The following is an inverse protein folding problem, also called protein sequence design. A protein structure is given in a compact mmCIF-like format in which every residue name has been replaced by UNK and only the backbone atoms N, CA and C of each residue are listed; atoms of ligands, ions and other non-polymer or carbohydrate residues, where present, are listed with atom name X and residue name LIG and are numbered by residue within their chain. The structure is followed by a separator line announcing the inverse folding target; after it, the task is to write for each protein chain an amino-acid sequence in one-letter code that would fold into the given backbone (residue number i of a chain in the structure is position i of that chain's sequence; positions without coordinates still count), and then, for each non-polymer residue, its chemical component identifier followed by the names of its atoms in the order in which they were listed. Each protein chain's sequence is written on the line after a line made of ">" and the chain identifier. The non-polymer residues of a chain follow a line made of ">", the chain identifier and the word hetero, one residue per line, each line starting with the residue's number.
data_IF_176220130349
#
_entry.id   IF_176220130349
#
_cell.length_a   1.000
_cell.length_b   1.000
_cell.length_c   1.000
_cell.angle_alpha   90.00
_cell.angle_beta   90.00
_cell.angle_gamma   90.00
#
_symmetry.space_group_name_H-M   'P 1'
#
loop_
_entity.id
_entity.type
_entity.pdbx_description
1 polymer ?
#
# COMPACT_ATOMS: atom_id res chain seq x y z
N UNK A 1 -5.53 -32.99 -18.38
CA UNK A 1 -6.19 -33.52 -16.39
C UNK A 1 -5.61 -32.02 -16.02
N UNK A 2 -6.59 -31.21 -15.97
CA UNK A 2 -6.87 -30.02 -14.91
C UNK A 2 -6.13 -30.42 -13.77
N UNK A 3 -5.07 -30.36 -13.07
CA UNK A 3 -5.04 -30.89 -11.66
C UNK A 3 -5.81 -29.94 -10.45
N UNK A 4 -7.15 -30.56 -9.75
CA UNK A 4 -6.96 -30.03 -9.11
C UNK A 4 -6.52 -28.82 -8.15
N UNK A 5 -6.92 -27.80 -7.85
CA UNK A 5 -6.20 -26.80 -6.84
C UNK A 5 -5.61 -27.31 -5.85
N UNK A 6 -4.57 -27.04 -5.67
CA UNK A 6 -3.97 -27.43 -4.03
C UNK A 6 -4.59 -26.47 -2.65
N UNK A 7 -4.64 -26.83 -1.79
CA UNK A 7 -5.42 -26.04 -0.74
C UNK A 7 -4.54 -24.92 -0.28
N UNK A 8 -4.80 -23.65 -0.41
CA UNK A 8 -4.14 -22.90 -0.38
C UNK A 8 -3.37 -23.01 1.24
N UNK A 9 -2.25 -22.75 1.15
CA UNK A 9 -1.09 -22.67 2.71
C UNK A 9 -1.80 -21.50 3.51
N UNK A 10 -1.98 -20.31 3.09
CA UNK A 10 -1.59 -19.51 3.99
C UNK A 10 -2.82 -18.17 3.25
N UNK A 11 -3.91 -17.49 4.12
CA UNK A 11 -4.39 -16.25 3.95
C UNK A 11 -3.77 -15.25 4.03
N UNK A 12 -3.38 -14.40 2.85
CA UNK A 12 -3.02 -12.94 2.59
C UNK A 12 -3.61 -11.93 2.96
N UNK A 13 -3.88 -10.75 3.47
CA UNK A 13 -4.49 -9.41 2.92
C UNK A 13 -3.20 -8.68 2.69
N UNK A 14 -3.49 -7.79 1.17
CA UNK A 14 -3.08 -7.40 0.36
C UNK A 14 -3.66 -5.95 0.30
N UNK A 15 -3.39 -4.52 1.12
CA UNK A 15 -3.76 -3.18 1.12
C UNK A 15 -3.24 -2.54 -0.33
N UNK A 16 -3.88 -2.99 -1.40
CA UNK A 16 -3.63 -2.48 -2.48
C UNK A 16 -3.89 -0.55 -2.84
N UNK A 17 -2.62 0.12 -2.94
CA UNK A 17 -3.03 2.29 -2.96
C UNK A 17 -3.30 2.26 -4.55
N UNK A 18 -3.10 1.40 -5.43
CA UNK A 18 -2.82 1.76 -7.18
C UNK A 18 -1.79 2.32 -7.19
N UNK A 19 -0.49 2.10 -6.58
CA UNK A 19 0.97 2.31 -6.27
C UNK A 19 1.41 1.48 -6.56
N UNK A 20 3.38 1.67 -6.97
CA UNK A 20 3.97 0.58 -7.38
C UNK A 20 4.43 -0.38 -6.21
N UNK A 21 4.26 0.28 -5.02
CA UNK A 21 4.95 -0.38 -3.96
C UNK A 21 3.44 -1.94 -3.72
N UNK A 22 2.34 -1.50 -3.54
CA UNK A 22 1.84 -2.46 -3.53
C UNK A 22 1.02 -3.27 -4.65
N UNK A 23 1.36 -2.79 -5.96
CA UNK A 23 0.84 -3.70 -6.68
C UNK A 23 2.18 -4.83 -6.93
N UNK A 24 3.41 -4.41 -6.40
CA UNK A 24 4.46 -5.32 -6.85
C UNK A 24 4.18 -6.42 -5.36
N UNK A 25 3.88 -6.09 -4.75
CA UNK A 25 3.42 -7.24 -3.61
C UNK A 25 2.26 -8.29 -3.79
N UNK A 26 1.29 -7.49 -4.54
CA UNK A 26 -0.09 -8.07 -5.18
C UNK A 26 0.81 -9.33 -6.22
N UNK A 27 1.44 -8.36 -7.34
CA UNK A 27 2.39 -9.53 -8.53
C UNK A 27 3.14 -10.64 -7.60
N UNK A 28 3.51 -10.04 -6.95
CA UNK A 28 4.53 -11.05 -6.17
C UNK A 28 4.03 -12.17 -5.61
N UNK A 29 2.56 -12.04 -4.91
CA UNK A 29 1.68 -12.59 -3.96
C UNK A 29 1.17 -13.58 -4.71
N UNK A 30 0.59 -13.13 -5.79
CA UNK A 30 -0.15 -14.08 -7.13
C UNK A 30 0.85 -14.80 -8.20
N UNK A 31 2.21 -14.50 -8.10
CA UNK A 31 3.28 -15.11 -8.90
C UNK A 31 3.67 -16.33 -7.87
N UNK A 32 3.97 -16.19 -7.07
CA UNK A 32 5.42 -17.01 -5.65
C UNK A 32 4.39 -17.77 -4.99
N UNK A 33 3.33 -17.56 -4.81
CA UNK A 33 2.50 -18.44 -3.88
C UNK A 33 1.14 -18.72 -3.94
N UNK A 34 0.49 -20.00 -3.41
CA UNK A 34 -0.57 -20.77 -3.59
C UNK A 34 -1.37 -20.22 -2.81
N UNK A 35 -1.05 -19.15 -1.92
CA UNK A 35 -1.93 -18.39 -0.56
C UNK A 35 -3.38 -18.08 -1.76
N UNK A 36 -4.18 -18.19 -0.68
CA UNK A 36 -5.37 -17.14 -1.13
C UNK A 36 -4.92 -15.65 -0.89
N UNK A 37 -5.52 -14.84 -1.44
CA UNK A 37 -5.24 -13.75 -1.60
C UNK A 37 -6.43 -12.95 -1.38
N UNK A 38 -6.43 -12.19 -0.67
CA UNK A 38 -7.37 -10.88 -0.32
C UNK A 38 -6.75 -9.31 -0.68
N UNK A 39 -7.68 -8.93 -1.16
CA UNK A 39 -7.32 -7.51 -1.99
C UNK A 39 -8.23 -6.48 -1.51
N UNK A 40 -7.92 -5.60 -0.38
CA UNK A 40 -8.37 -4.34 -0.33
C UNK A 40 -7.94 -3.10 -0.64
N UNK A 41 -8.78 -2.29 -1.20
CA UNK A 41 -8.50 -0.72 -1.63
C UNK A 41 -9.49 -0.04 -0.66
N UNK A 42 -8.44 1.30 -0.03
CA UNK A 42 -9.32 2.01 0.38
C UNK A 42 -9.39 3.53 -0.26
N UNK A 43 -10.78 3.92 -1.09
CA UNK A 43 -10.90 4.89 -1.15
C UNK A 43 -10.81 6.51 -0.46
N UNK A 44 -9.60 7.18 0.46
CA UNK A 44 -9.28 8.07 1.33
C UNK A 44 -9.66 9.26 0.30
N UNK A 45 -10.68 9.81 0.55
CA UNK A 45 -11.61 10.99 0.18
C UNK A 45 -11.06 12.35 1.40
N UNK A 46 -10.04 13.03 0.87
CA UNK A 46 -9.74 13.93 1.58
C UNK A 46 -9.06 15.13 0.64
N UNK A 47 -8.33 16.59 1.30
CA UNK A 47 -8.02 17.47 0.73
C UNK A 47 -7.06 17.13 -0.48
N UNK A 48 -6.60 16.67 -0.48
CA UNK A 48 -5.57 15.63 -1.74
C UNK A 48 -6.27 15.24 -2.74
N UNK A 49 -7.26 15.02 -2.89
CA UNK A 49 -8.23 14.63 -4.32
C UNK A 49 -8.00 13.60 -5.63
N UNK A 50 -6.91 12.41 -4.30
CA UNK A 50 -6.41 11.39 -5.04
C UNK A 50 -7.37 10.38 -5.15
N UNK A 51 -8.02 9.95 -4.92
CA UNK A 51 -8.73 8.80 -4.31
C UNK A 51 -8.98 8.60 -5.77
N UNK A 52 -9.97 9.10 -6.53
CA UNK A 52 -9.92 8.71 -7.90
C UNK A 52 -9.44 8.32 -8.87
N UNK A 53 -8.20 8.98 -8.90
CA UNK A 53 -6.84 8.77 -10.01
C UNK A 53 -6.10 7.28 -9.39
N UNK A 54 -6.35 6.99 -8.09
CA UNK A 54 -6.02 5.78 -7.21
C UNK A 54 -7.18 4.36 -7.85
N UNK A 55 -7.87 4.91 -7.30
CA UNK A 55 -9.58 4.05 -7.73
C UNK A 55 -9.54 3.03 -9.30
N UNK A 56 -9.39 4.34 -10.01
CA UNK A 56 -9.30 3.90 -11.23
C UNK A 56 -7.63 3.33 -11.75
N UNK A 57 -6.99 3.23 -10.77
CA UNK A 57 -5.42 2.71 -10.92
C UNK A 57 -5.63 1.48 -10.37
N UNK A 58 -5.78 1.07 -9.32
CA UNK A 58 -6.60 -0.78 -8.72
C UNK A 58 -7.38 -0.85 -9.42
N UNK A 59 -8.44 -0.73 -10.05
CA UNK A 59 -9.59 -1.44 -11.02
C UNK A 59 -8.63 -2.00 -12.16
N UNK A 60 -7.63 -1.03 -13.02
CA UNK A 60 -7.11 -1.53 -14.12
C UNK A 60 -5.84 -2.49 -13.58
N UNK A 61 -5.43 -2.27 -12.48
CA UNK A 61 -4.10 -3.75 -11.71
C UNK A 61 -4.70 -5.11 -11.61
N UNK A 62 -6.21 -4.38 -10.70
CA UNK A 62 -7.17 -5.99 -10.54
C UNK A 62 -7.16 -7.02 -11.82
N UNK A 63 -8.06 -6.04 -12.53
CA UNK A 63 -8.00 -6.65 -13.91
C UNK A 63 -7.05 -7.39 -15.08
N UNK A 64 -5.77 -6.79 -15.02
CA UNK A 64 -4.62 -7.17 -15.25
C UNK A 64 -4.22 -8.35 -14.41
N UNK A 65 -4.07 -8.66 -13.21
CA UNK A 65 -3.64 -9.75 -12.30
C UNK A 65 -4.50 -10.60 -12.89
N UNK A 66 -5.67 -10.70 -12.68
CA UNK A 66 -6.84 -11.68 -12.41
C UNK A 66 -5.96 -12.36 -14.00
N UNK A 67 -6.23 -11.80 -15.24
CA UNK A 67 -5.51 -11.68 -16.25
C UNK A 67 -4.88 -12.68 -16.81
N UNK A 68 -3.88 -12.29 -16.03
CA UNK A 68 -2.05 -12.35 -16.43
C UNK A 68 -1.64 -13.58 -15.04
N UNK A 69 -1.92 -13.48 -13.96
CA UNK A 69 -1.85 -14.64 -13.04
C UNK A 69 -3.08 -14.98 -12.53
N UNK A 70 -3.70 -15.34 -11.66
CA UNK A 70 -4.85 -16.32 -11.42
C UNK A 70 -5.69 -15.38 -10.30
N UNK A 71 -7.20 -15.88 -10.34
CA UNK A 71 -8.10 -14.86 -9.43
C UNK A 71 -7.47 -14.50 -7.76
N UNK A 72 -8.19 -13.67 -7.35
CA UNK A 72 -8.37 -13.63 -6.09
C UNK A 72 -9.43 -12.38 -5.64
N UNK A 73 -9.79 -12.66 -3.82
CA UNK A 73 -10.75 -11.52 -3.57
C UNK A 73 -10.36 -9.93 -3.37
N UNK A 74 -11.45 -9.56 -4.54
CA UNK A 74 -11.03 -8.00 -4.07
C UNK A 74 -12.07 -7.34 -3.83
N UNK A 75 -11.87 -6.44 -2.57
CA UNK A 75 -13.00 -5.99 -2.02
C UNK A 75 -12.55 -4.10 -1.90
N UNK A 76 -13.28 -3.41 -1.65
CA UNK A 76 -13.16 -1.94 -1.52
C UNK A 76 -13.54 -1.28 -0.29
N UNK A 77 -13.49 -0.16 0.56
CA UNK A 77 -14.34 0.75 1.25
C UNK A 77 -14.06 2.41 1.36
N UNK A 78 -14.72 3.05 1.78
CA UNK A 78 -14.30 4.05 1.54
C UNK A 78 -14.41 5.49 2.81
N UNK A 79 -12.90 5.95 2.95
CA UNK A 79 -13.20 6.86 4.46
C UNK A 79 -13.18 8.54 3.80
N UNK A 80 -13.76 8.90 4.10
CA UNK A 80 -14.28 10.47 3.67
C UNK A 80 -14.12 11.11 5.16
N UNK A 81 -12.94 12.28 4.62
CA UNK A 81 -12.51 13.44 5.91
C UNK A 81 -12.09 14.69 4.75
N UNK A 82 -13.11 15.20 3.96
CA UNK A 82 -13.22 16.06 3.05
C UNK A 82 -13.70 17.17 4.43
N UNK A 83 -14.37 16.64 5.08
CA UNK A 83 -15.02 18.01 6.02
C UNK A 83 -14.34 18.03 7.31
N UNK A 84 -12.51 17.58 6.92
CA UNK A 84 -11.91 17.54 8.00
C UNK A 84 -10.54 18.35 7.81
N UNK A 85 -10.09 19.43 8.71
CA UNK A 85 -8.74 19.75 8.65
C UNK A 85 -7.60 18.93 8.76
N UNK A 86 -7.94 18.14 10.27
CA UNK A 86 -6.59 16.95 10.06
C UNK A 86 -7.55 15.21 9.49
N UNK A 87 -6.43 15.41 8.46
CA UNK A 87 -6.75 14.75 8.11
C UNK A 87 -6.02 12.49 8.61
N UNK A 88 -4.77 12.88 9.32
CA UNK A 88 -4.17 11.77 9.98
C UNK A 88 -3.44 11.47 9.11
N UNK A 89 -2.56 10.00 9.30
CA UNK A 89 -1.46 9.84 8.35
C UNK A 89 -2.67 8.81 7.55
N UNK A 90 -2.82 8.54 6.19
CA UNK A 90 -2.79 7.58 5.43
C UNK A 90 -2.63 6.12 6.24
N UNK A 91 -1.70 6.04 6.12
CA UNK A 91 -1.46 4.27 7.04
C UNK A 91 -1.78 4.09 8.25
N UNK A 92 -2.17 4.79 9.31
CA UNK A 92 -2.62 4.46 10.33
C UNK A 92 -4.57 4.34 9.43
N UNK A 93 -4.95 4.57 8.86
CA UNK A 93 -6.23 4.56 8.23
C UNK A 93 -6.17 3.38 7.78
N UNK A 94 -6.03 3.06 6.73
CA UNK A 94 -5.45 1.88 5.84
C UNK A 94 -5.50 0.72 7.06
N UNK A 95 -4.52 1.16 8.10
CA UNK A 95 -4.55 -0.35 8.91
C UNK A 95 -5.54 -0.43 9.68
N UNK A 96 -6.52 0.97 9.96
CA UNK A 96 -7.91 0.22 10.54
C UNK A 96 -8.49 -0.44 9.39
N UNK A 97 -9.10 -0.03 8.23
CA UNK A 97 -9.56 -0.76 7.53
C UNK A 97 -9.15 -1.98 7.12
N UNK A 98 -7.83 -2.62 7.41
CA UNK A 98 -7.34 -3.59 7.61
C UNK A 98 -8.00 -4.57 8.25
N UNK A 99 -7.88 -4.67 9.16
CA UNK A 99 -8.63 -4.75 10.24
C UNK A 99 -10.04 -5.42 10.20
N UNK A 100 -11.14 -4.32 9.23
CA UNK A 100 -12.15 -4.11 9.28
C UNK A 100 -12.14 -5.42 7.98
N UNK A 101 -11.27 -5.54 6.58
CA UNK A 101 -11.29 -6.14 5.75
C UNK A 101 -11.11 -8.10 6.50
N UNK A 102 -10.16 -7.68 7.28
CA UNK A 102 -10.05 -9.18 7.78
C UNK A 102 -10.89 -10.14 8.33
N UNK A 103 -11.63 -9.02 9.53
CA UNK A 103 -12.86 -9.51 10.29
C UNK A 103 -13.89 -9.93 9.47
N UNK A 104 -14.17 -9.12 8.49
CA UNK A 104 -15.14 -9.66 7.38
C UNK A 104 -15.16 -10.76 6.40
N UNK A 105 -13.56 -10.94 5.78
CA UNK A 105 -13.05 -12.45 5.79
C UNK A 105 -13.86 -13.30 6.81
N UNK A 106 -13.00 -13.34 7.84
CA UNK A 106 -13.51 -13.95 9.11
C UNK A 106 -15.19 -14.48 9.54
N UNK A 107 -15.65 -13.58 9.23
CA UNK A 107 -17.07 -13.84 9.40
C UNK A 107 -17.91 -14.34 8.24
N UNK A 108 -17.52 -13.91 6.99
CA UNK A 108 -18.08 -14.48 5.70
C UNK A 108 -17.71 -16.37 5.81
N UNK A 109 -16.37 -16.58 5.92
CA UNK A 109 -16.09 -17.58 5.65
C UNK A 109 -15.57 -18.58 6.53
N UNK A 110 -15.39 -18.25 7.76
CA UNK A 110 -15.57 -18.18 9.50
C UNK A 110 -13.19 -18.46 9.62
N UNK A 111 -12.63 -18.48 8.01
CA UNK A 111 -11.47 -17.98 8.64
C UNK A 111 -10.94 -16.59 8.57
N UNK A 112 -9.97 -16.35 9.70
CA UNK A 112 -9.10 -15.24 9.64
C UNK A 112 -7.89 -15.18 8.28
N UNK A 113 -7.78 -14.16 8.27
CA UNK A 113 -6.49 -13.71 7.65
C UNK A 113 -4.67 -14.20 7.74
N UNK A 114 -4.15 -14.90 7.50
CA UNK A 114 -2.76 -15.48 8.64
C UNK A 114 -1.90 -13.96 8.35
N UNK A 115 -1.96 -13.48 7.38
CA UNK A 115 -1.51 -12.36 7.15
C UNK A 115 -1.51 -10.95 6.67
N UNK A 116 -0.93 -9.54 6.81
CA UNK A 116 -1.59 -8.36 5.96
C UNK A 116 -0.04 -7.96 5.82
N UNK A 117 -0.30 -7.00 4.70
CA UNK A 117 0.63 -6.07 4.15
C UNK A 117 0.61 -5.08 3.71
N UNK A 118 1.51 -4.27 3.24
CA UNK A 118 1.73 -2.59 2.87
C UNK A 118 2.59 -2.90 2.06
N UNK A 119 2.46 -2.29 1.41
CA UNK A 119 3.86 -1.71 0.20
C UNK A 119 4.85 -0.86 0.47
N UNK A 120 6.30 -1.08 0.87
CA UNK A 120 7.39 -0.40 1.12
C UNK A 120 8.39 -0.79 0.21
N UNK A 121 9.12 0.50 -0.01
CA UNK A 121 10.16 0.58 -0.67
C UNK A 121 11.58 1.39 -0.28
N UNK A 122 12.53 0.99 -0.25
CA UNK A 122 13.99 1.49 -0.10
C UNK A 122 13.82 2.95 0.23
N UNK A 123 13.44 3.77 -1.29
CA UNK A 123 13.11 5.44 -0.59
C UNK A 123 12.54 5.87 0.12
N UNK A 124 11.42 5.43 0.43
CA UNK A 124 10.72 5.80 1.49
C UNK A 124 11.11 4.88 2.98
N UNK A 125 12.01 3.34 3.10
CA UNK A 125 12.41 3.45 3.93
C UNK A 125 13.85 4.24 4.66
N UNK A 126 14.35 5.24 3.71
CA UNK A 126 15.85 6.50 3.89
C UNK A 126 14.72 7.32 5.17
N UNK A 127 13.47 7.86 4.61
CA UNK A 127 12.79 8.72 5.15
C UNK A 127 12.33 8.19 6.70
N UNK A 128 12.63 6.50 6.63
CA UNK A 128 12.06 6.03 7.79
C UNK A 128 13.77 5.67 9.08
N UNK A 129 14.54 6.06 8.37
CA UNK A 129 16.04 4.87 8.92
C UNK A 129 16.84 6.25 9.03
N UNK A 130 16.86 7.20 8.41
CA UNK A 130 17.60 8.70 9.10
C UNK A 130 16.76 8.82 10.15
N UNK A 131 16.06 8.30 10.74
CA UNK A 131 14.91 8.04 12.06
C UNK A 131 15.58 7.34 13.48
N UNK A 132 16.97 6.67 12.70
CA UNK A 132 17.77 5.82 13.81
C UNK A 132 18.85 5.92 14.05
N UNK A 133 19.41 7.18 13.94
CA UNK A 133 20.91 7.80 14.42
C UNK A 133 20.58 8.39 15.86
N UNK A 134 21.13 7.58 16.88
CA UNK A 134 21.15 7.90 18.44
C UNK A 134 20.73 8.83 18.72
N UNK A 135 20.48 7.82 19.82
CA UNK A 135 19.97 8.73 21.52
C UNK A 135 21.47 8.68 21.93
N UNK A 136 21.75 10.25 21.03
CA UNK A 136 22.64 11.11 21.22
C UNK A 136 22.11 12.04 22.55
N UNK A 137 22.12 12.20 23.47
CA UNK A 137 22.39 13.21 24.60
C UNK A 137 23.30 14.37 23.90
N UNK A 138 23.21 15.49 23.54
CA UNK A 138 23.82 16.19 22.90
C UNK A 138 23.21 17.45 23.03
N UNK A 139 22.38 19.00 24.00
CA UNK A 139 22.33 19.96 23.39
C UNK A 139 23.55 20.32 23.07
N UNK A 140 22.78 21.69 21.97
CA UNK A 140 23.09 22.62 21.64
C UNK A 140 22.60 23.32 20.41
N UNK A 141 21.69 24.23 20.22
CA UNK A 141 21.74 25.75 19.19
C UNK A 141 20.78 25.08 17.82
N UNK A 142 19.90 25.95 17.96
CA UNK A 142 19.04 26.45 17.23
C UNK A 142 17.87 25.40 16.25
N UNK A 143 16.97 26.26 16.89
CA UNK A 143 15.32 26.28 16.70
C UNK A 143 15.04 26.01 15.48
N UNK A 144 15.24 25.08 14.67
CA UNK A 144 14.47 24.76 13.47
C UNK A 144 13.88 23.08 13.20
N UNK A 145 12.61 23.19 14.20
CA UNK A 145 12.21 22.05 14.02
C UNK A 145 12.48 20.81 13.47
N UNK A 146 13.23 20.07 14.10
CA UNK A 146 13.65 18.55 13.97
C UNK A 146 12.63 17.98 14.79
N UNK A 147 11.53 17.42 13.71
CA UNK A 147 10.67 16.39 14.28
C UNK A 147 11.69 15.21 14.58
N UNK A 148 11.35 14.60 15.74
CA UNK A 148 12.12 13.31 15.82
C UNK A 148 11.42 12.76 15.53
N UNK A 149 11.91 11.69 14.59
CA UNK A 149 12.05 10.39 14.54
C UNK A 149 10.69 9.53 14.49
N UNK A 150 9.18 9.46 13.95
CA UNK A 150 8.04 8.81 15.07
C UNK A 150 8.49 7.29 14.25
N UNK A 151 8.87 6.47 15.19
CA UNK A 151 8.43 5.04 14.97
C UNK A 151 6.83 4.71 14.69
N UNK A 152 6.46 4.49 13.61
CA UNK A 152 4.64 4.24 13.75
C UNK A 152 4.62 3.19 13.59
N UNK A 153 4.91 2.34 13.51
CA UNK A 153 4.90 0.93 13.35
C UNK A 153 3.97 0.55 14.72
N UNK A 154 3.92 0.52 16.00
CA UNK A 154 3.09 0.47 16.89
C UNK A 154 1.49 0.82 16.76
N UNK A 155 1.55 2.18 16.08
CA UNK A 155 0.51 2.74 15.87
C UNK A 155 -0.46 2.32 15.05
N UNK A 156 0.57 1.88 13.97
CA UNK A 156 -0.69 0.74 12.49
C UNK A 156 -0.70 -0.49 13.16
N UNK A 157 -0.13 -1.05 14.01
CA UNK A 157 -0.23 -2.39 14.84
C UNK A 157 -1.31 -2.45 15.66
N UNK A 158 -1.72 -1.15 16.49
CA UNK A 158 -2.69 -0.55 17.46
C UNK A 158 -3.88 -0.54 16.72
N UNK A 159 -3.96 0.07 15.25
CA UNK A 159 -4.75 0.64 14.59
C UNK A 159 -5.57 -0.68 13.96
N UNK A 160 -4.90 -1.67 13.47
CA UNK A 160 -5.31 -2.80 13.12
C UNK A 160 -5.79 -3.69 13.69
N UNK A 161 -5.47 -3.77 14.97
CA UNK A 161 -5.90 -4.38 16.48
C UNK A 161 -7.17 -4.17 16.84
N UNK A 162 -7.43 -2.71 17.16
CA UNK A 162 -8.53 -2.15 17.40
C UNK A 162 -9.63 -3.01 16.84
N UNK A 163 -10.01 -2.67 15.18
CA UNK A 163 -10.76 -3.24 14.55
C UNK A 163 -10.87 -4.69 14.26
N UNK A 164 -9.82 -5.43 14.82
CA UNK A 164 -10.44 -7.02 14.61
C UNK A 164 -10.70 -7.35 15.87
N UNK A 165 -10.99 -6.33 17.11
CA UNK A 165 -11.45 -7.18 18.44
C UNK A 165 -13.16 -7.28 18.11
N UNK A 166 -13.00 -8.42 18.80
CA UNK A 166 -12.97 -9.31 20.14
C UNK A 166 -11.34 -10.17 19.46
N UNK A 167 -11.42 -10.62 17.99
CA UNK A 167 -10.48 -11.30 17.32
C UNK A 167 -9.08 -10.31 17.23
N UNK A 168 -7.84 -11.87 17.60
CA UNK A 168 -6.44 -11.60 17.36
C UNK A 168 -6.36 -10.55 15.76
N UNK A 169 -5.80 -9.83 15.37
CA UNK A 169 -5.79 -9.43 14.19
C UNK A 169 -4.48 -10.35 13.35
N UNK A 170 -4.63 -10.08 11.73
CA UNK A 170 -3.52 -10.40 11.30
C UNK A 170 -2.16 -10.62 11.60
N UNK A 171 -1.17 -11.02 11.75
CA UNK A 171 0.41 -11.15 11.39
C UNK A 171 0.73 -10.53 10.73
N UNK A 172 1.22 -9.01 11.13
CA UNK A 172 2.05 -8.15 9.62
C UNK A 172 3.27 -8.85 9.05
N UNK A 173 3.12 -8.63 8.11
CA UNK A 173 4.22 -9.38 7.31
C UNK A 173 4.91 -8.35 6.23
N UNK A 174 6.00 -8.18 7.01
CA UNK A 174 7.18 -6.67 6.31
C UNK A 174 7.46 -7.44 5.07
N UNK A 175 7.47 -6.88 4.02
CA UNK A 175 8.18 -7.30 2.91
C UNK A 175 9.52 -7.00 3.06
N UNK A 176 10.55 -7.66 1.82
CA UNK A 176 12.13 -7.61 2.16
C UNK A 176 12.00 -6.22 1.68
N UNK A 177 12.51 -4.88 1.93
CA UNK A 177 13.45 -3.84 0.80
C UNK A 177 13.58 -4.01 0.02
N UNK A 178 13.25 -3.60 -1.82
CA UNK A 178 14.15 -2.86 -2.66
C UNK A 178 13.99 -1.67 -3.34
N UNK A 179 14.77 -1.58 -4.02
CA UNK A 179 14.97 -0.32 -4.90
C UNK A 179 13.35 -0.17 -5.30
N UNK A 180 13.18 0.84 -6.01
CA UNK A 180 11.42 0.74 -6.74
C UNK A 180 11.64 0.60 -8.13
N UNK A 181 12.85 0.83 -8.22
CA UNK A 181 13.68 0.28 -10.01
C UNK A 181 13.51 -1.17 -9.91
N UNK A 182 13.78 -1.82 -8.94
CA UNK A 182 14.09 -3.08 -8.97
C UNK A 182 12.35 -3.93 -8.81
N UNK A 183 11.73 -3.01 -8.53
CA UNK A 183 10.16 -3.66 -8.31
C UNK A 183 9.52 -3.44 -9.91
N UNK A 184 9.46 -2.04 -10.00
CA UNK A 184 9.46 -1.99 -11.69
C UNK A 184 9.63 -2.89 -12.85
N UNK A 185 10.85 -3.43 -12.60
CA UNK A 185 11.46 -4.58 -13.77
C UNK A 185 10.94 -5.85 -13.42
N UNK A 186 10.49 -6.13 -11.64
CA UNK A 186 10.15 -7.26 -11.97
C UNK A 186 8.22 -7.52 -12.19
N UNK A 187 7.37 -6.05 -12.53
CA UNK A 187 6.23 -6.30 -12.36
C UNK A 187 6.49 -6.23 -13.82
N UNK A 188 7.24 -5.93 -14.65
CA UNK A 188 7.52 -5.68 -16.27
C UNK A 188 6.15 -4.48 -16.58
N UNK A 189 6.67 -3.88 -17.48
CA UNK A 189 6.38 -1.92 -18.21
C UNK A 189 5.03 -2.45 -18.07
N UNK A 190 3.88 -3.38 -18.89
CA UNK A 190 2.65 -3.07 -18.89
C UNK A 190 1.59 -3.06 -17.46
N UNK A 191 2.28 -3.47 -16.38
CA UNK A 191 1.74 -3.48 -14.97
C UNK A 191 2.00 -2.08 -13.95
N UNK A 192 3.81 -1.41 -14.77
CA UNK A 192 3.64 -0.36 -14.17
C UNK A 192 3.15 0.62 -14.71
N UNK A 193 2.59 0.60 -15.71
CA UNK A 193 2.23 1.65 -16.64
C UNK A 193 0.36 1.83 -16.09
N UNK A 194 -0.30 0.82 -15.25
CA UNK A 194 -1.67 1.03 -14.66
C UNK A 194 -1.45 1.46 -13.55
N UNK A 195 0.21 1.49 -13.28
CA UNK A 195 0.22 2.04 -11.75
C UNK A 195 0.17 3.64 -11.56
N UNK A 196 -0.24 4.48 -10.25
CA UNK A 196 -0.58 5.70 -10.20
C UNK A 196 0.33 6.57 -9.05
N UNK A 197 0.84 7.50 -9.26
CA UNK A 197 2.28 7.87 -8.30
C UNK A 197 1.67 8.95 -7.62
N UNK A 198 1.66 10.46 -8.52
CA UNK A 198 1.35 11.28 -8.18
C UNK A 198 -0.09 11.53 -7.25
N UNK A 199 0.45 12.62 -6.38
CA UNK A 199 -0.31 12.80 -5.31
C UNK A 199 -1.37 14.15 -5.33
N UNK A 200 -0.92 14.91 -7.12
CA UNK A 200 -1.63 16.24 -6.88
C UNK A 200 -2.61 15.10 -8.77
N UNK A 201 -3.52 15.03 -8.83
CA UNK A 201 -4.02 14.73 -10.37
C UNK A 201 -4.14 15.90 -10.59
N UNK A 202 -3.77 16.23 -11.96
CA UNK A 202 -4.64 16.77 -12.95
C UNK A 202 -5.58 16.13 -13.97
N UNK A 203 -7.12 16.61 -13.55
CA UNK A 203 -7.89 16.29 -14.73
C UNK A 203 -8.12 17.27 -15.56
N UNK A 204 -8.02 15.78 -17.23
CA UNK A 204 -8.67 16.43 -18.03
C UNK A 204 -9.51 15.73 -18.54
N UNK A 205 -10.08 16.22 -19.99
CA UNK A 205 -11.46 15.26 -20.53
C UNK A 205 -10.85 13.99 -20.96
N UNK A 206 -9.42 13.78 -21.30
CA UNK A 206 -8.53 12.48 -21.33
C UNK A 206 -8.30 11.92 -19.99
N UNK A 207 -8.84 12.28 -18.91
CA UNK A 207 -8.54 11.36 -17.68
C UNK A 207 -7.49 12.02 -16.82
N UNK A 208 -6.61 11.47 -16.03
CA UNK A 208 -6.17 11.72 -14.46
C UNK A 208 -4.56 11.81 -15.60
N UNK A 209 -3.81 13.02 -14.84
CA UNK A 209 -2.43 13.17 -15.27
C UNK A 209 -1.55 13.56 -14.44
N UNK A 210 -0.50 12.91 -14.73
CA UNK A 210 0.88 13.42 -13.16
C UNK A 210 1.04 14.72 -13.36
N UNK A 211 1.16 15.64 -12.58
CA UNK A 211 1.07 16.84 -12.37
C UNK A 211 2.57 17.51 -12.66
N UNK A 212 4.31 16.00 -12.44
CA UNK A 212 4.88 16.53 -12.62
C UNK A 212 5.90 17.44 -11.45
N UNK A 213 5.35 17.66 -10.50
CA UNK A 213 5.65 18.84 -9.88
C UNK A 213 5.74 18.27 -7.95
N UNK A 214 4.93 17.21 -7.72
CA UNK A 214 5.17 16.59 -6.55
C UNK A 214 5.95 15.95 -5.72
N UNK A 215 6.48 15.68 -4.74
CA UNK A 215 7.43 14.89 -3.94
C UNK A 215 7.66 14.04 -5.16
N UNK A 216 6.33 12.77 -5.23
CA UNK A 216 6.33 11.45 -5.80
C UNK A 216 6.87 11.60 -7.46
N UNK A 217 6.05 12.56 -7.61
CA UNK A 217 6.17 12.79 -9.46
C UNK A 217 7.50 13.16 -9.85
N UNK A 218 8.60 13.95 -8.77
CA UNK A 218 9.97 14.24 -8.92
C UNK A 218 10.89 12.72 -8.38
N UNK A 219 10.29 12.01 -7.50
CA UNK A 219 10.74 10.75 -7.20
C UNK A 219 10.97 10.11 -8.62
N UNK A 220 9.40 9.74 -9.16
CA UNK A 220 9.64 8.56 -10.16
C UNK A 220 10.19 9.44 -11.68
N UNK A 221 9.75 10.58 -11.59
CA UNK A 221 10.97 10.94 -13.07
C UNK A 221 12.42 10.65 -13.32
N UNK A 222 13.29 10.70 -11.91
CA UNK A 222 14.29 10.29 -11.61
C UNK A 222 14.54 8.78 -11.76
N UNK A 223 13.57 7.89 -11.21
CA UNK A 223 13.87 6.51 -11.06
C UNK A 223 13.78 6.08 -12.90
N UNK A 224 12.35 6.84 -14.00
CA UNK A 224 12.40 6.95 -14.97
C UNK A 224 13.72 7.00 -15.45
N UNK A 225 14.69 8.33 -15.67
CA UNK A 225 15.14 8.80 -16.52
C UNK A 225 16.60 7.73 -16.17
N UNK A 226 17.16 7.26 -14.83
CA UNK A 226 17.99 6.65 -14.39
C UNK A 226 18.22 5.17 -15.11
N UNK A 227 17.10 5.52 -16.63
CA UNK A 227 17.83 4.37 -17.43
C UNK A 227 19.05 4.34 -17.90
N UNK A 228 20.30 3.40 -17.07
CA UNK A 228 21.46 3.04 -17.40
C UNK A 228 21.59 1.76 -18.08
#
# INVERSE_FOLDING_TARGET
>A
MTKRPKKPKFTRLIMLSGGIDSTFLLAQALRETEDLVLVHHVHLINLEGRHRAEAHACKKIVEYCRRNYRDFVYTESTVDRSGLYAMGYDVITVASEAGIAATNHLLETGGMADFWMLGFNLEEAHDAEEENDEVGLSASGDQAAQRPATNRLPYILAAIAATCFPNAPPKYLRPILQPKRELMDYMGQDLVDLCWTCRRPVRTDQGFHECGECKTCKLMISIRDNKS
#
